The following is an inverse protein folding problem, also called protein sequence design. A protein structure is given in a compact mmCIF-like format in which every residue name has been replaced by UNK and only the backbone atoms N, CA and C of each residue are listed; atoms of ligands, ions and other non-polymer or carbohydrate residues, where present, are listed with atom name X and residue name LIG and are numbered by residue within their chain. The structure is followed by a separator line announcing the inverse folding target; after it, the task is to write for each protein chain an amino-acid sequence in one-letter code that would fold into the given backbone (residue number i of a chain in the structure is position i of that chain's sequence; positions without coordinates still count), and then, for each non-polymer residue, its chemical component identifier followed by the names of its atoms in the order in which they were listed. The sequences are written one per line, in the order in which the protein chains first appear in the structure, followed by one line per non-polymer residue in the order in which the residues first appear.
data_IF_609109992362
#
_entry.id   IF_609109992362
#
_cell.length_a   1.000
_cell.length_b   1.000
_cell.length_c   1.000
_cell.angle_alpha   90.00
_cell.angle_beta   90.00
_cell.angle_gamma   90.00
#
_symmetry.space_group_name_H-M   'P 1'
#
loop_
_entity.id
_entity.type
_entity.pdbx_description
1 polymer ?
#
# COMPACT_ATOMS: atom_id res chain seq x y z
N UNK A 1 -5.47 -2.37 6.44
CA UNK A 1 -4.82 -3.14 5.34
C UNK A 1 -4.21 -4.44 5.92
N UNK A 2 -4.28 -5.21 4.44
CA UNK A 2 -3.67 -6.60 4.70
C UNK A 2 -2.49 -6.05 3.64
N UNK A 3 -1.19 -6.19 3.70
CA UNK A 3 0.14 -6.17 2.84
C UNK A 3 0.55 -7.61 2.59
N UNK A 4 1.35 -7.60 1.64
CA UNK A 4 1.71 -8.73 1.30
C UNK A 4 3.33 -9.15 2.35
N UNK A 5 3.27 -9.96 2.58
CA UNK A 5 4.46 -10.62 3.61
C UNK A 5 5.73 -10.93 3.06
N UNK A 6 6.22 -10.38 1.67
CA UNK A 6 6.88 -10.17 0.97
C UNK A 6 8.55 -9.70 2.16
N UNK A 7 8.17 -8.62 2.69
CA UNK A 7 9.38 -7.47 3.15
C UNK A 7 8.54 -7.65 4.82
N UNK A 8 7.92 -8.42 5.75
CA UNK A 8 7.65 -8.74 6.99
C UNK A 8 7.50 -7.57 7.11
N UNK A 9 6.81 -6.14 6.46
CA UNK A 9 6.36 -4.82 7.51
C UNK A 9 5.03 -4.75 7.68
N UNK A 10 3.91 -5.52 7.93
CA UNK A 10 3.14 -6.01 8.16
C UNK A 10 2.93 -5.24 10.19
N UNK A 11 3.44 -5.70 10.69
CA UNK A 11 3.38 -4.76 11.89
C UNK A 11 3.96 -3.77 12.16
N UNK A 12 5.08 -3.17 11.81
CA UNK A 12 5.62 -1.66 11.85
C UNK A 12 4.68 -0.84 10.98
N UNK A 13 4.18 -1.43 9.61
CA UNK A 13 2.96 -0.45 8.93
C UNK A 13 1.61 -0.46 10.45
N UNK A 14 1.41 -1.65 11.21
CA UNK A 14 0.15 -1.23 12.03
C UNK A 14 0.85 -0.32 13.05
N UNK A 15 1.98 -0.10 13.57
CA UNK A 15 2.03 0.33 14.58
C UNK A 15 2.54 2.04 14.36
N UNK A 16 3.14 2.19 12.77
CA UNK A 16 3.26 3.53 12.50
C UNK A 16 1.90 3.79 11.91
N UNK A 17 0.68 3.48 11.98
CA UNK A 17 -0.62 3.77 11.68
C UNK A 17 -1.29 4.15 12.64
N UNK A 18 -1.23 2.99 14.00
CA UNK A 18 -1.75 3.27 15.23
C UNK A 18 -1.09 4.61 15.55
N UNK A 19 -0.03 4.97 15.72
CA UNK A 19 0.77 5.93 16.01
C UNK A 19 -0.11 7.60 15.09
N UNK A 20 -0.22 7.40 13.94
CA UNK A 20 -0.76 8.36 13.24
C UNK A 20 -2.29 8.55 13.34
N UNK A 21 -3.10 7.68 13.88
CA UNK A 21 -4.42 7.62 13.52
C UNK A 21 -4.90 8.23 15.10
N UNK A 22 -4.12 8.11 16.29
CA UNK A 22 -4.51 8.57 17.10
C UNK A 22 -4.75 10.21 17.74
N UNK A 23 -3.90 10.42 17.00
CA UNK A 23 -4.42 12.12 17.66
C UNK A 23 -5.24 12.26 16.29
N UNK A 24 -5.93 12.01 15.69
CA UNK A 24 -6.86 12.11 14.62
C UNK A 24 -7.96 11.64 15.03
N UNK A 25 -7.73 10.81 15.45
CA UNK A 25 -9.31 10.37 16.59
C UNK A 25 -9.65 10.99 17.67
N UNK A 26 -8.67 11.28 18.27
CA UNK A 26 -9.02 12.51 19.50
C UNK A 26 -9.68 13.66 19.19
N UNK A 27 -9.09 14.04 18.41
CA UNK A 27 -9.35 15.27 17.48
C UNK A 27 -11.00 15.58 17.09
N UNK A 28 -11.04 13.96 16.21
CA UNK A 28 -12.63 13.92 16.07
C UNK A 28 -13.64 13.52 16.84
N UNK A 29 -13.07 13.72 18.32
CA UNK A 29 -14.29 13.08 19.61
C UNK A 29 -14.23 14.62 20.01
N UNK A 30 -13.69 15.62 19.67
CA UNK A 30 -13.16 16.56 20.17
C UNK A 30 -14.58 18.10 19.35
N UNK A 31 -15.06 17.17 18.41
CA UNK A 31 -15.32 17.48 16.51
C UNK A 31 -14.20 17.57 16.10
N UNK A 32 -13.31 17.88 15.68
CA UNK A 32 -12.51 18.63 14.59
C UNK A 32 -12.31 17.69 13.89
N UNK A 33 -12.66 17.80 12.37
CA UNK A 33 -12.43 16.88 11.49
C UNK A 33 -11.13 16.96 10.75
N UNK A 34 -10.71 18.38 10.45
CA UNK A 34 -9.31 18.25 9.77
C UNK A 34 -8.05 17.34 10.49
N UNK A 35 -7.97 17.00 11.60
CA UNK A 35 -6.70 15.86 11.22
C UNK A 35 -7.32 14.64 11.25
N UNK A 36 -8.49 14.43 10.88
CA UNK A 36 -8.96 12.95 10.31
C UNK A 36 -8.77 12.80 8.81
N UNK A 37 -9.30 14.27 7.99
CA UNK A 37 -9.29 13.80 6.56
C UNK A 37 -7.32 14.45 6.28
N UNK A 38 -6.43 14.53 7.33
CA UNK A 38 -5.00 14.70 7.00
C UNK A 38 -4.48 13.22 7.40
N UNK A 39 -4.99 12.30 8.19
CA UNK A 39 -4.82 11.03 8.43
C UNK A 39 -5.14 10.01 7.10
N UNK A 40 -6.49 10.32 6.59
CA UNK A 40 -6.86 9.39 5.62
C UNK A 40 -5.96 9.76 4.33
N UNK A 41 -5.56 11.01 4.02
CA UNK A 41 -4.62 11.44 2.77
C UNK A 41 -3.28 10.95 3.06
N UNK A 42 -2.61 10.59 4.66
CA UNK A 42 -1.60 9.79 4.99
C UNK A 42 -1.60 8.66 4.60
N UNK A 43 -2.71 8.19 4.83
CA UNK A 43 -3.10 6.35 4.64
C UNK A 43 -3.29 6.05 2.92
N UNK A 44 -3.74 6.87 2.36
CA UNK A 44 -4.44 6.69 0.65
C UNK A 44 -2.51 6.92 0.21
N UNK A 45 -1.89 7.72 1.25
CA UNK A 45 -0.71 7.96 0.03
C UNK A 45 0.57 6.97 0.69
N UNK A 46 0.62 6.56 1.88
CA UNK A 46 1.27 5.61 2.01
C UNK A 46 0.52 3.66 1.48
N UNK A 47 -0.16 3.88 1.47
CA UNK A 47 -1.31 2.54 0.35
C UNK A 47 -0.59 2.36 -1.07
N UNK A 48 -0.62 4.22 -1.56
CA UNK A 48 -0.03 3.76 -3.05
C UNK A 48 1.60 3.69 -3.11
N UNK A 49 2.60 4.08 -2.49
CA UNK A 49 3.41 3.91 -1.30
C UNK A 49 3.68 2.48 -1.93
N UNK A 50 2.89 1.73 -0.80
CA UNK A 50 3.58 0.18 -0.96
C UNK A 50 3.15 -0.43 -2.08
N UNK A 51 2.55 -0.40 -2.97
CA UNK A 51 1.95 -0.93 -4.29
C UNK A 51 2.62 -0.86 -5.18
N UNK A 52 3.53 0.86 -5.02
CA UNK A 52 4.84 1.10 -5.78
C UNK A 52 5.93 0.17 -5.54
N UNK A 53 6.15 -0.01 -4.54
CA UNK A 53 7.25 -0.96 -3.77
C UNK A 53 7.09 -2.22 -3.94
N UNK A 54 6.20 -3.05 -3.85
CA UNK A 54 5.55 -4.34 -3.85
C UNK A 54 6.31 -4.54 -5.60
N UNK A 55 5.35 -3.44 -6.58
CA UNK A 55 5.61 -3.66 -7.52
C UNK A 55 7.11 -3.99 -8.31
N UNK A 56 8.17 -3.03 -7.88
CA UNK A 56 9.26 -2.79 -7.71
C UNK A 56 9.92 -4.28 -7.41
N UNK A 57 9.70 -4.73 -6.38
CA UNK A 57 10.18 -6.47 -5.57
C UNK A 57 9.88 -6.97 -6.59
N UNK A 58 8.50 -7.22 -7.28
CA UNK A 58 8.41 -8.66 -8.29
C UNK A 58 8.98 -8.24 -9.49
N UNK A 59 9.66 -7.75 -10.03
CA UNK A 59 9.72 -6.82 -11.26
C UNK A 59 11.53 -7.95 -11.15
N UNK A 60 11.44 -7.84 -10.11
CA UNK A 60 12.83 -8.01 -9.94
C UNK A 60 13.43 -9.84 -10.51
N UNK A 61 12.25 -10.31 -10.29
CA UNK A 61 12.06 -11.46 -10.38
C UNK A 61 12.19 -11.97 -11.93
N UNK A 62 12.98 -12.22 -12.72
CA UNK A 62 13.12 -13.16 -13.89
C UNK A 62 13.29 -14.33 -14.60
N UNK A 63 13.08 -15.06 -13.27
CA UNK A 63 13.20 -16.50 -13.45
C UNK A 63 11.68 -17.15 -14.47
N UNK A 64 10.94 -16.69 -14.08
CA UNK A 64 9.47 -17.25 -14.41
C UNK A 64 9.22 -16.08 -15.46
N UNK A 65 9.13 -15.30 -16.33
CA UNK A 65 8.88 -13.78 -17.29
C UNK A 65 7.20 -14.48 -17.83
N UNK A 66 6.88 -15.56 -18.39
CA UNK A 66 5.73 -16.22 -18.41
C UNK A 66 4.80 -16.70 -17.89
N UNK A 67 5.36 -16.92 -16.60
CA UNK A 67 4.27 -17.73 -15.22
C UNK A 67 2.99 -16.09 -14.76
N UNK A 68 1.69 -16.72 -15.02
CA UNK A 68 0.52 -15.81 -14.54
C UNK A 68 0.86 -14.66 -13.30
N UNK A 69 1.24 -15.71 -12.22
CA UNK A 69 1.37 -15.26 -11.04
C UNK A 69 2.42 -14.13 -10.93
N UNK A 70 3.63 -13.98 -11.37
CA UNK A 70 4.90 -13.18 -11.66
C UNK A 70 4.19 -12.13 -12.43
N UNK A 71 3.80 -12.02 -13.85
CA UNK A 71 2.68 -11.41 -14.71
C UNK A 71 1.91 -10.34 -13.96
N UNK A 72 1.26 -10.85 -13.14
CA UNK A 72 0.27 -9.77 -12.38
C UNK A 72 0.83 -8.97 -11.11
N UNK A 73 1.84 -9.75 -10.54
CA UNK A 73 1.93 -8.82 -9.62
C UNK A 73 3.28 -8.14 -9.97
N UNK A 74 4.05 -8.13 -11.01
CA UNK A 74 4.71 -7.38 -11.18
C UNK A 74 4.19 -6.28 -12.59
N UNK A 75 3.37 -6.04 -12.72
CA UNK A 75 2.99 -5.27 -13.88
C UNK A 75 1.25 -4.81 -13.27
N UNK A 76 0.87 -3.56 -13.24
CA UNK A 76 -0.68 -3.05 -13.12
C UNK A 76 -1.57 -3.62 -14.39
N UNK A 77 -2.80 -3.70 -13.74
CA UNK A 77 -3.44 -4.28 -15.09
C UNK A 77 -3.83 -3.86 -15.99
N UNK A 78 -3.77 -1.92 -15.85
CA UNK A 78 -4.07 -1.53 -16.93
C UNK A 78 -2.39 -1.60 -18.00
N UNK A 79 -1.82 -2.34 -17.61
CA UNK A 79 0.17 -2.67 -17.99
C UNK A 79 -0.24 -4.20 -18.84
N UNK A 80 -0.94 -4.93 -18.37
CA UNK A 80 -1.48 -6.44 -18.59
C UNK A 80 -2.02 -6.31 -19.94
N UNK A 81 -3.11 -5.09 -20.46
CA UNK A 81 -3.76 -4.96 -21.78
C UNK A 81 -2.71 -4.83 -22.70
N UNK A 82 -2.45 -6.31 -23.56
CA UNK A 82 -1.97 -6.42 -24.59
C UNK A 82 -2.87 -5.68 -26.03
N UNK A 83 -2.40 -4.87 -26.51
CA UNK A 83 -3.29 -4.43 -28.14
C UNK A 83 -3.61 -5.80 -28.83
N UNK A 84 -5.00 -5.56 -29.17
CA UNK A 84 -5.50 -6.59 -30.22
C UNK A 84 -4.52 -6.95 -31.27
#
# INVERSE_FOLDING_TARGET
MGLDPLTSSGIACALGDALAAAPAIAAMLDGELAPARAYAKRADDCFRRYLAERRRHYRQENRWPEQPFWQRRAFSPAALAVPA
#
